data_IF_431153734328
#
_entry.id   IF_431153734328
#
_cell.length_a   1.000
_cell.length_b   1.000
_cell.length_c   1.000
_cell.angle_alpha   90.00
_cell.angle_beta   90.00
_cell.angle_gamma   90.00
#
_symmetry.space_group_name_H-M   'P 1'
#
loop_
_entity.id
_entity.type
_entity.pdbx_description
1 polymer ?
#
# COMPACT_ATOMS: atom_id res chain seq x y z
N UNK A 1 -23.90 -4.95 17.61
CA UNK A 1 -23.55 -5.90 16.88
C UNK A 1 -21.58 -6.12 16.55
N UNK A 2 -20.92 -7.19 16.99
CA UNK A 2 -19.86 -7.42 16.54
C UNK A 2 -19.62 -7.01 15.22
N UNK A 3 -19.15 -6.01 14.60
CA UNK A 3 -18.89 -6.05 12.87
C UNK A 3 -17.30 -7.33 13.25
N UNK A 4 -17.39 -8.59 12.02
CA UNK A 4 -17.11 -9.75 11.83
C UNK A 4 -15.73 -8.67 11.46
N UNK A 5 -14.55 -8.38 11.84
CA UNK A 5 -13.42 -7.60 11.44
C UNK A 5 -12.32 -8.66 11.48
N UNK A 6 -11.65 -9.19 10.74
CA UNK A 6 -10.56 -9.78 10.37
C UNK A 6 -9.22 -9.46 10.27
N UNK A 7 -8.42 -9.63 10.49
CA UNK A 7 -6.79 -9.07 11.22
C UNK A 7 -6.98 -8.27 9.89
N UNK A 8 -6.47 -8.59 9.21
CA UNK A 8 -6.51 -8.39 7.60
C UNK A 8 -7.17 -6.54 7.26
N UNK A 9 -8.21 -6.30 7.93
CA UNK A 9 -8.87 -5.33 7.80
C UNK A 9 -8.53 -4.25 8.87
N UNK A 10 -8.19 -4.67 9.80
CA UNK A 10 -7.91 -4.23 11.68
C UNK A 10 -6.34 -3.49 10.73
N UNK A 11 -5.66 -4.36 10.18
CA UNK A 11 -3.95 -3.88 9.76
C UNK A 11 -4.34 -2.39 8.59
N UNK A 12 -5.38 -3.49 7.91
CA UNK A 12 -5.23 -2.11 6.70
C UNK A 12 -6.11 -0.58 6.91
N UNK A 13 -6.87 -0.57 7.85
CA UNK A 13 -6.98 0.54 8.11
C UNK A 13 -6.53 1.30 9.28
N UNK A 14 -5.80 0.37 10.25
CA UNK A 14 -4.72 0.81 11.25
C UNK A 14 -3.74 2.01 10.24
N UNK A 15 -2.72 0.86 9.38
CA UNK A 15 -1.99 1.67 8.70
C UNK A 15 -2.46 2.37 7.21
N UNK A 16 -3.81 3.04 6.97
CA UNK A 16 -4.39 3.54 5.93
C UNK A 16 -4.32 2.57 4.40
N UNK A 17 -3.98 1.85 4.19
CA UNK A 17 -3.93 0.87 2.89
C UNK A 17 -5.19 0.29 2.60
N UNK A 18 -5.28 1.41 1.36
CA UNK A 18 -6.46 1.67 0.34
C UNK A 18 -6.63 0.29 0.15
N UNK A 19 -7.96 -0.45 -0.52
CA UNK A 19 -8.24 -1.50 -1.07
C UNK A 19 -7.76 -1.57 -1.91
N UNK A 20 -7.53 -0.47 -2.74
CA UNK A 20 -6.91 -0.63 -4.34
C UNK A 20 -5.36 -0.96 -4.09
N UNK A 21 -4.43 -0.60 -3.08
CA UNK A 21 -2.85 -0.41 -3.18
C UNK A 21 -2.76 -2.12 -2.71
N UNK A 22 -4.11 -3.03 -2.09
CA UNK A 22 -3.75 -4.41 -1.66
C UNK A 22 -4.20 -5.24 -2.84
N UNK A 23 -5.18 -4.46 -3.62
CA UNK A 23 -5.52 -4.99 -4.84
C UNK A 23 -4.81 -5.05 -6.03
N UNK A 24 -4.09 -4.23 -6.31
CA UNK A 24 -3.02 -4.20 -7.44
C UNK A 24 -1.86 -5.24 -6.54
N UNK A 25 -1.49 -5.28 -5.59
CA UNK A 25 -0.21 -6.26 -4.59
C UNK A 25 -1.03 -7.33 -5.21
N UNK A 26 -1.88 -8.24 -4.88
CA UNK A 26 -2.65 -8.96 -4.61
C UNK A 26 -3.15 -9.80 -5.96
N UNK A 27 -3.66 -8.99 -7.05
CA UNK A 27 -4.52 -9.17 -8.56
C UNK A 27 -6.04 -9.76 -7.63
N UNK A 28 -6.56 -9.46 -6.58
CA UNK A 28 -7.57 -9.86 -6.24
C UNK A 28 -8.34 -8.74 -6.55
N UNK A 29 -9.82 -8.56 -6.85
CA UNK A 29 -10.66 -6.98 -7.00
C UNK A 29 -10.56 -6.90 -5.42
N UNK A 30 -11.47 -5.66 -5.20
CA UNK A 30 -11.65 -4.68 -4.15
C UNK A 30 -12.47 -5.33 -3.38
N UNK A 31 -13.68 -5.69 -3.87
CA UNK A 31 -15.10 -6.34 -3.72
C UNK A 31 -14.56 -7.71 -2.90
N UNK A 32 -13.69 -8.51 -3.58
CA UNK A 32 -13.20 -9.96 -3.09
C UNK A 32 -12.52 -9.46 -2.00
N UNK A 33 -11.88 -8.79 -1.98
CA UNK A 33 -10.97 -8.06 -0.53
C UNK A 33 -11.53 -8.21 0.57
N UNK A 34 -12.61 -7.12 0.12
CA UNK A 34 -13.16 -6.55 1.03
C UNK A 34 -14.56 -7.48 1.86
N UNK A 35 -14.54 -8.61 0.71
CA UNK A 35 -15.71 -9.70 1.49
C UNK A 35 -14.73 -10.79 2.02
N UNK A 36 -13.49 -10.57 2.04
CA UNK A 36 -12.59 -11.38 3.25
C UNK A 36 -11.91 -11.13 3.89
N UNK A 37 -12.28 -9.21 4.23
CA UNK A 37 -12.19 -8.46 5.11
C UNK A 37 -13.13 -8.58 6.13
N UNK A 38 -14.41 -8.73 6.19
CA UNK A 38 -15.34 -8.86 6.65
C UNK A 38 -16.05 -10.47 6.84
N UNK A 39 -14.83 -11.21 6.74
CA UNK A 39 -15.21 -12.83 7.18
C UNK A 39 -16.15 -13.56 6.13
N UNK A 40 -16.68 -12.66 5.29
CA UNK A 40 -18.16 -13.38 4.27
C UNK A 40 -16.99 -14.60 3.47
N UNK A 41 -15.94 -14.46 3.26
CA UNK A 41 -15.49 -15.76 2.04
C UNK A 41 -14.26 -16.71 3.59
N UNK A 42 -14.03 -17.79 3.38
CA UNK A 42 -13.47 -19.08 4.12
C UNK A 42 -12.20 -18.69 4.71
N UNK A 43 -11.53 -18.60 5.49
CA UNK A 43 -9.98 -18.76 5.29
C UNK A 43 -9.45 -20.18 5.20
N UNK A 44 -8.87 -20.13 3.67
CA UNK A 44 -8.03 -21.09 2.51
C UNK A 44 -6.50 -20.70 3.11
N UNK A 45 -6.16 -21.68 3.07
CA UNK A 45 -4.23 -21.48 3.36
C UNK A 45 -3.59 -20.80 2.04
N UNK A 46 -4.30 -20.99 0.93
CA UNK A 46 -3.73 -19.99 -0.40
C UNK A 46 -4.56 -19.09 -0.24
N UNK A 47 -5.45 -18.24 0.63
CA UNK A 47 -5.61 -17.13 0.05
C UNK A 47 -5.53 -16.56 1.45
N UNK A 48 -4.77 -17.02 2.76
CA UNK A 48 -3.97 -16.02 3.82
C UNK A 48 -2.72 -16.07 3.37
N UNK A 49 -2.07 -17.11 2.18
CA UNK A 49 -0.67 -17.00 1.68
C UNK A 49 -0.40 -15.78 0.95
N UNK A 50 -1.69 -15.73 -0.21
CA UNK A 50 -1.73 -14.74 -0.93
C UNK A 50 -2.13 -13.23 -0.50
N UNK A 51 -2.91 -13.08 0.23
CA UNK A 51 -2.91 -11.62 1.20
C UNK A 51 -1.90 -11.49 2.08
N UNK A 52 -0.91 -12.57 2.64
CA UNK A 52 0.19 -12.29 3.12
C UNK A 52 1.11 -11.60 2.23
N UNK A 53 1.51 -12.16 1.50
CA UNK A 53 2.40 -12.23 0.25
C UNK A 53 1.99 -10.70 -0.68
N UNK A 54 0.54 -10.38 -0.44
CA UNK A 54 0.35 -8.79 -1.29
C UNK A 54 0.71 -7.74 0.11
N UNK A 55 0.41 -7.94 0.92
CA UNK A 55 1.12 -7.35 2.06
C UNK A 55 2.50 -6.75 2.13
N UNK A 56 3.04 -7.99 2.35
CA UNK A 56 4.64 -7.85 2.13
C UNK A 56 5.11 -6.61 0.95
N UNK A 57 4.41 -7.28 -0.23
CA UNK A 57 4.65 -5.89 -1.10
C UNK A 57 4.23 -4.71 -0.92
N UNK A 58 3.46 -4.43 -0.05
CA UNK A 58 2.78 -3.40 -0.25
C UNK A 58 3.80 -2.34 0.76
N UNK A 59 4.47 -3.18 1.81
CA UNK A 59 5.13 -2.76 2.66
C UNK A 59 6.63 -2.46 2.02
N UNK A 60 6.85 -3.44 1.26
CA UNK A 60 8.38 -2.96 0.11
C UNK A 60 8.23 -1.83 -0.54
N UNK A 61 7.15 -1.61 -1.14
CA UNK A 61 6.92 -0.67 -2.49
C UNK A 61 7.03 0.29 -1.43
N UNK A 62 6.08 1.21 -0.11
CA UNK A 62 5.91 1.61 0.45
C UNK A 62 7.85 2.04 1.10
N UNK A 63 8.41 1.70 1.49
CA UNK A 63 9.85 1.53 1.45
C UNK A 63 10.43 1.99 0.29
N UNK A 64 10.13 1.43 -0.54
CA UNK A 64 11.21 2.14 -1.47
C UNK A 64 10.85 3.48 -1.77
N UNK A 65 9.02 3.86 -2.04
CA UNK A 65 8.88 4.94 -2.00
C UNK A 65 9.56 6.33 -1.38
N UNK A 66 9.82 5.74 -0.06
CA UNK A 66 10.01 6.40 1.20
C UNK A 66 11.39 7.15 0.67
N UNK A 67 12.01 5.93 0.33
CA UNK A 67 13.40 5.78 0.01
C UNK A 67 13.91 6.70 -0.87
N UNK A 68 12.82 6.33 -2.11
CA UNK A 68 13.61 7.61 -3.23
C UNK A 68 13.13 8.74 -3.01
N UNK A 69 11.71 9.39 -1.81
CA UNK A 69 11.40 10.53 -1.52
C UNK A 69 12.48 11.09 -0.68
N UNK A 70 13.28 10.30 0.63
CA UNK A 70 14.20 10.63 0.93
C UNK A 70 15.74 11.01 0.11
N UNK A 71 15.84 10.32 -0.78
CA UNK A 71 17.00 11.09 -1.82
C UNK A 71 16.38 12.50 -2.87
N UNK A 72 15.62 12.52 -3.23
CA UNK A 72 15.00 13.48 -3.68
C UNK A 72 15.18 14.97 -2.90
N UNK A 73 14.96 14.71 -1.89
CA UNK A 73 14.63 15.61 -1.15
C UNK A 73 16.33 16.02 -0.28
N UNK A 74 16.85 14.89 0.12
CA UNK A 74 18.39 15.55 0.15
C UNK A 74 19.25 16.15 -1.00
N UNK A 75 18.93 15.68 -2.29
CA UNK A 75 19.08 17.05 -3.14
C UNK A 75 18.46 17.99 -3.59
N UNK A 76 17.30 18.16 -3.13
CA UNK A 76 16.99 19.69 -2.80
C UNK A 76 16.91 20.35 -1.48
N UNK A 77 17.84 19.79 -0.45
CA UNK A 77 17.59 20.33 0.73
C UNK A 77 17.99 21.35 0.80
N UNK A 78 17.67 22.51 1.62
CA UNK A 78 18.08 24.23 1.55
C UNK A 78 17.71 24.52 0.54
N UNK A 79 17.16 24.17 -0.40
CA UNK A 79 16.75 25.03 -2.01
C UNK A 79 15.40 24.96 -2.14
N UNK A 80 14.47 24.16 -0.93
CA UNK A 80 13.18 23.95 -1.64
C UNK A 80 12.41 24.72 -2.34
N UNK A 81 12.80 26.22 -2.31
CA UNK A 81 11.83 26.84 -2.90
C UNK A 81 12.31 27.33 -4.10
N UNK A 82 14.03 27.50 -4.79
CA UNK A 82 14.35 27.90 -5.78
C UNK A 82 13.77 27.14 -7.20
N UNK A 83 13.74 27.92 -8.31
CA UNK A 83 13.51 27.16 -9.26
C UNK A 83 13.84 25.38 -9.64
N UNK A 84 13.43 24.91 -10.25
CA UNK A 84 13.90 23.38 -10.12
C UNK A 84 14.24 23.68 -11.52
N UNK A 85 15.99 23.45 -11.84
CA UNK A 85 16.50 23.89 -12.55
C UNK A 85 16.23 23.09 -14.25
N UNK A 86 15.60 22.88 -14.65
CA UNK A 86 14.69 22.87 -15.85
C UNK A 86 15.48 23.04 -17.17
N UNK A 87 15.86 22.11 -17.75
CA UNK A 87 17.03 21.88 -19.24
C UNK A 87 16.07 22.82 -19.61
N UNK A 88 17.72 23.53 -20.40
CA UNK A 88 17.26 24.55 -21.19
C UNK A 88 16.54 24.61 -22.47
N UNK A 89 15.16 25.32 -22.50
CA UNK A 89 14.74 24.66 -23.74
C UNK A 89 14.94 25.31 -25.05
N UNK A 90 15.40 24.23 -25.82
CA UNK A 90 15.95 24.25 -27.02
C UNK A 90 14.88 25.10 -28.03
#
# INVERSE_FOLDING_TARGET
MLERKTNLRALRLRHDIPLSELSAASGLSNQYISRAELGEISPTPRLEDKLGAAVDAVILRRRERLSALERSFAACKGRLLQPEEGVPDE
#
